data_IF_354899418094
#
_entry.id   IF_354899418094
#
_cell.length_a   1.000
_cell.length_b   1.000
_cell.length_c   1.000
_cell.angle_alpha   90.00
_cell.angle_beta   90.00
_cell.angle_gamma   90.00
#
_symmetry.space_group_name_H-M   'P 1'
#
loop_
_entity.id
_entity.type
_entity.pdbx_description
1 polymer ?
#
# COMPACT_ATOMS: atom_id res chain seq x y z
N UNK A 1 51.62 -27.47 52.77
CA UNK A 1 52.69 -27.05 50.77
C UNK A 1 52.19 -25.56 50.71
N UNK A 2 52.30 -24.56 51.06
CA UNK A 2 51.70 -23.46 49.88
C UNK A 2 52.18 -23.25 48.66
N UNK A 3 51.27 -23.16 47.80
CA UNK A 3 51.75 -23.16 46.40
C UNK A 3 52.19 -22.01 46.16
N UNK A 4 53.46 -22.16 45.18
CA UNK A 4 54.78 -20.97 45.45
C UNK A 4 53.85 -20.16 44.23
N UNK A 5 54.40 -18.85 44.34
CA UNK A 5 53.84 -17.63 43.39
C UNK A 5 53.67 -17.89 42.01
N UNK A 6 54.75 -18.17 41.52
CA UNK A 6 54.42 -18.89 39.97
C UNK A 6 53.50 -19.68 39.61
N UNK A 7 52.97 -20.48 40.24
CA UNK A 7 51.85 -21.63 39.78
C UNK A 7 50.81 -20.48 40.34
N UNK A 8 50.59 -19.63 41.14
CA UNK A 8 49.08 -18.76 41.11
C UNK A 8 49.24 -17.90 39.71
N UNK A 9 49.99 -17.42 39.46
CA UNK A 9 50.52 -16.42 38.33
C UNK A 9 50.03 -16.91 37.01
N UNK A 10 50.46 -17.88 36.94
CA UNK A 10 50.21 -19.32 35.42
C UNK A 10 48.89 -19.28 35.46
N UNK A 11 48.27 -19.79 36.65
CA UNK A 11 46.59 -20.25 36.83
C UNK A 11 45.73 -19.23 36.52
N UNK A 12 45.87 -17.95 37.09
CA UNK A 12 45.27 -16.47 36.85
C UNK A 12 45.50 -16.60 34.72
N UNK A 13 46.34 -16.25 34.32
CA UNK A 13 46.94 -16.53 33.00
C UNK A 13 46.03 -16.74 32.23
N UNK A 14 45.82 -18.29 32.53
CA UNK A 14 45.15 -19.60 31.79
C UNK A 14 43.64 -19.10 32.15
N UNK A 15 43.55 -18.70 33.39
CA UNK A 15 41.47 -18.41 33.46
C UNK A 15 41.23 -17.03 32.90
N UNK A 16 42.20 -15.66 32.81
CA UNK A 16 41.80 -14.93 31.64
C UNK A 16 41.66 -15.05 30.48
N UNK A 17 42.77 -16.01 29.59
CA UNK A 17 42.65 -16.27 28.26
C UNK A 17 41.02 -16.86 27.59
N UNK A 18 40.96 -17.76 28.62
CA UNK A 18 39.82 -19.04 28.80
C UNK A 18 38.51 -18.11 28.73
N UNK A 19 38.13 -17.13 29.74
CA UNK A 19 37.21 -16.26 29.79
C UNK A 19 37.13 -15.05 28.62
N UNK A 20 38.46 -14.86 28.25
CA UNK A 20 38.37 -13.94 27.16
C UNK A 20 37.72 -14.41 25.62
N UNK A 21 38.28 -15.74 25.50
CA UNK A 21 38.28 -16.56 24.20
C UNK A 21 36.36 -17.17 24.72
N UNK A 22 35.90 -17.63 25.63
CA UNK A 22 33.84 -17.65 25.97
C UNK A 22 33.36 -16.18 25.17
N UNK A 23 33.85 -14.79 25.42
CA UNK A 23 32.93 -13.81 24.93
C UNK A 23 33.09 -13.38 23.50
N UNK A 24 34.05 -13.90 23.12
CA UNK A 24 34.32 -13.81 21.45
C UNK A 24 32.80 -14.63 20.70
N UNK A 25 32.91 -16.01 21.42
CA UNK A 25 32.07 -17.33 20.60
C UNK A 25 30.43 -16.67 20.27
N UNK A 26 30.16 -15.77 21.14
CA UNK A 26 28.60 -14.84 21.37
C UNK A 26 28.44 -14.43 20.47
N UNK A 27 28.99 -12.94 19.36
CA UNK A 27 28.85 -12.25 18.83
C UNK A 27 28.52 -12.69 17.58
N UNK A 28 28.80 -14.06 17.11
CA UNK A 28 27.60 -14.67 15.67
C UNK A 28 26.91 -14.98 15.63
N UNK A 29 25.75 -14.93 16.35
CA UNK A 29 24.80 -15.60 15.99
C UNK A 29 24.37 -14.49 14.63
N UNK A 30 24.08 -14.96 13.56
CA UNK A 30 23.34 -14.24 13.00
C UNK A 30 21.50 -14.16 13.20
N UNK A 31 21.48 -12.87 13.69
CA UNK A 31 19.99 -12.52 14.25
C UNK A 31 19.56 -13.24 12.79
N UNK A 32 18.03 -13.70 13.45
CA UNK A 32 17.18 -14.09 12.12
C UNK A 32 16.83 -12.85 11.50
N UNK A 33 17.13 -12.62 10.32
CA UNK A 33 16.68 -11.64 9.52
C UNK A 33 15.13 -11.87 9.36
N UNK A 34 14.31 -11.59 10.40
CA UNK A 34 13.12 -11.56 9.71
C UNK A 34 12.86 -10.47 8.40
N UNK A 35 13.02 -11.43 7.17
CA UNK A 35 12.84 -10.70 5.67
C UNK A 35 11.16 -9.91 6.01
N UNK A 36 11.38 -8.89 6.70
CA UNK A 36 10.25 -7.65 6.48
C UNK A 36 10.14 -8.16 4.85
N UNK A 37 8.84 -8.35 4.81
CA UNK A 37 8.31 -8.76 3.61
C UNK A 37 7.52 -7.49 2.91
N UNK A 38 8.32 -6.59 2.91
CA UNK A 38 8.27 -5.01 2.55
C UNK A 38 8.34 -4.82 0.87
N UNK A 39 8.04 -5.72 0.18
CA UNK A 39 7.93 -5.71 -1.12
C UNK A 39 6.42 -5.58 -1.45
N UNK A 40 5.53 -4.70 -0.82
CA UNK A 40 4.28 -4.52 -1.04
C UNK A 40 4.77 -3.29 -1.80
N UNK A 41 4.35 -3.10 -3.28
CA UNK A 41 4.89 -2.29 -3.67
C UNK A 41 3.60 -1.09 -3.79
N UNK A 42 3.75 -0.15 -3.03
CA UNK A 42 2.38 0.78 -2.67
C UNK A 42 2.27 1.31 -3.99
N UNK A 43 0.85 0.71 -4.71
CA UNK A 43 0.11 1.24 -5.82
C UNK A 43 -1.04 2.65 -5.24
N UNK A 44 -0.28 3.75 -5.88
CA UNK A 44 -1.56 4.86 -5.90
C UNK A 44 -2.49 5.01 -6.37
N UNK A 45 -3.40 4.95 -6.20
CA UNK A 45 -4.82 4.71 -7.18
C UNK A 45 -5.58 6.54 -6.99
N UNK A 46 -5.84 6.91 -8.44
CA UNK A 46 -6.36 8.31 -8.12
C UNK A 46 -8.07 8.43 -8.13
N UNK A 47 -8.71 8.26 -7.61
CA UNK A 47 -10.02 8.95 -6.96
C UNK A 47 -10.13 9.80 -7.61
N UNK A 48 -11.45 9.86 -8.42
CA UNK A 48 -13.07 11.06 -8.61
C UNK A 48 -13.54 11.62 -7.68
N UNK A 49 -13.66 12.31 -7.18
CA UNK A 49 -14.19 13.03 -6.06
C UNK A 49 -14.85 14.11 -6.33
N UNK A 50 -16.73 13.67 -6.37
CA UNK A 50 -17.82 14.86 -7.35
C UNK A 50 -17.94 15.09 -5.65
N UNK A 51 -17.75 16.76 -6.23
CA UNK A 51 -17.99 18.05 -5.22
C UNK A 51 -19.45 18.25 -5.53
N UNK A 52 -20.09 18.35 -3.86
CA UNK A 52 -21.59 18.37 -3.81
C UNK A 52 -22.46 17.03 -3.72
N UNK A 53 -21.92 16.18 -3.89
CA UNK A 53 -22.70 15.06 -3.75
C UNK A 53 -23.16 14.14 -2.32
N UNK A 54 -24.23 14.81 -1.98
CA UNK A 54 -24.20 14.74 -0.84
C UNK A 54 -24.93 13.17 -0.30
N UNK A 55 -24.39 13.20 0.63
CA UNK A 55 -24.63 11.27 1.47
C UNK A 55 -23.91 10.63 0.81
N UNK A 56 -23.22 11.10 -0.44
CA UNK A 56 -22.17 9.75 -1.02
C UNK A 56 -20.93 9.97 -1.32
N UNK A 57 -19.98 11.11 -0.88
CA UNK A 57 -19.26 11.74 -1.04
C UNK A 57 -19.44 13.47 -0.44
N UNK A 58 -19.03 13.59 0.97
CA UNK A 58 -18.96 14.68 1.44
C UNK A 58 -17.46 15.12 1.69
N UNK A 59 -17.41 16.14 2.20
CA UNK A 59 -16.33 16.57 2.73
C UNK A 59 -15.14 17.56 1.56
N UNK A 60 -13.80 17.91 1.67
CA UNK A 60 -12.91 18.36 0.60
C UNK A 60 -11.58 17.00 0.77
N UNK A 61 -11.32 16.64 -0.48
CA UNK A 61 -9.75 15.82 -0.16
C UNK A 61 -8.68 17.24 1.01
N UNK A 62 -8.07 16.28 1.34
CA UNK A 62 -7.37 16.69 2.50
C UNK A 62 -7.97 17.59 3.60
N UNK A 63 -9.11 17.40 3.50
CA UNK A 63 -9.87 17.55 4.88
C UNK A 63 -10.58 16.05 5.31
N UNK A 64 -11.62 16.19 6.45
CA UNK A 64 -12.22 14.91 6.98
C UNK A 64 -13.48 13.95 6.10
N UNK A 65 -13.57 13.27 5.19
CA UNK A 65 -14.36 12.79 4.09
C UNK A 65 -14.93 11.99 5.02
N UNK A 66 -16.55 12.05 4.46
CA UNK A 66 -17.91 11.40 4.84
C UNK A 66 -18.65 10.71 3.48
N UNK A 67 -19.41 9.70 3.78
CA UNK A 67 -20.33 9.39 2.88
C UNK A 67 -20.45 7.97 2.33
N UNK A 68 -21.43 7.39 1.71
CA UNK A 68 -21.23 6.16 1.69
C UNK A 68 -20.09 5.54 0.34
N UNK A 69 -19.85 6.86 -0.45
CA UNK A 69 -18.92 6.31 -1.08
C UNK A 69 -17.52 6.21 -1.10
N UNK A 70 -17.10 7.00 0.21
CA UNK A 70 -16.05 6.76 0.96
C UNK A 70 -15.98 5.71 1.69
N UNK A 71 -16.98 5.19 2.51
CA UNK A 71 -17.17 4.27 3.52
C UNK A 71 -16.68 3.08 2.89
N UNK A 72 -17.50 2.91 1.18
CA UNK A 72 -17.29 2.05 0.25
C UNK A 72 -15.69 1.62 0.13
N UNK A 73 -15.25 2.78 -0.29
CA UNK A 73 -13.72 2.74 -1.55
C UNK A 73 -12.74 2.23 0.30
N UNK A 74 -13.24 2.69 1.60
CA UNK A 74 -12.62 2.05 2.88
C UNK A 74 -12.57 0.75 2.63
N UNK A 75 -13.39 0.43 2.62
CA UNK A 75 -13.95 -1.17 2.44
C UNK A 75 -12.97 -2.05 1.90
N UNK A 76 -12.99 -1.56 0.22
CA UNK A 76 -12.65 -2.10 -0.40
C UNK A 76 -11.12 -2.41 -0.57
N UNK A 77 -10.14 -1.56 0.71
CA UNK A 77 -8.68 -1.44 0.72
C UNK A 77 -8.71 -2.64 1.32
N UNK A 78 -9.13 -2.74 2.13
CA UNK A 78 -9.15 -4.29 2.82
C UNK A 78 -8.91 -5.54 1.77
N UNK A 79 -9.53 -5.49 0.88
CA UNK A 79 -9.22 -6.32 -0.53
C UNK A 79 -7.97 -6.01 -1.24
N UNK A 80 -7.77 -4.84 -1.44
CA UNK A 80 -6.88 -4.19 -2.11
C UNK A 80 -5.19 -3.67 -1.44
N UNK A 81 -4.83 -4.85 -0.84
CA UNK A 81 -3.67 -5.29 -0.30
C UNK A 81 -2.69 -3.87 -1.27
N UNK A 82 -2.14 -2.94 -0.36
CA UNK A 82 -0.64 -1.93 -0.81
C UNK A 82 -1.16 -0.86 -1.80
N UNK A 83 -3.01 -0.95 -1.93
CA UNK A 83 -3.21 0.36 -2.74
C UNK A 83 -3.23 1.89 -1.83
N UNK A 84 -2.98 2.81 -2.16
CA UNK A 84 -3.41 3.94 -1.58
C UNK A 84 -4.28 4.96 -2.48
N UNK A 85 -5.40 5.74 -1.79
CA UNK A 85 -6.20 6.58 -2.49
C UNK A 85 -6.15 7.87 -2.28
N UNK A 86 -5.90 8.22 -3.29
CA UNK A 86 -5.54 9.88 -3.61
C UNK A 86 -6.95 10.56 -4.31
N UNK A 87 -7.32 11.19 -3.77
CA UNK A 87 -9.03 11.83 -4.26
C UNK A 87 -8.30 13.32 -4.96
N UNK A 88 -9.19 13.57 -6.20
CA UNK A 88 -8.68 14.31 -7.16
C UNK A 88 -10.72 14.65 -6.92
N UNK A 89 -10.94 15.82 -6.49
CA UNK A 89 -11.76 16.86 -7.00
C UNK A 89 -12.32 17.52 -7.94
N UNK A 90 -13.72 17.47 -8.52
CA UNK A 90 -14.61 17.72 -9.45
C UNK A 90 -15.70 17.81 -10.01
N UNK A 91 -16.15 18.59 -10.40
CA UNK A 91 -17.96 17.95 -11.31
C UNK A 91 -17.94 16.69 -12.20
N UNK A 92 -18.86 16.43 -12.24
CA UNK A 92 -18.64 15.11 -12.92
C UNK A 92 -18.87 15.09 -14.37
N UNK A 93 -18.59 16.30 -15.20
CA UNK A 93 -18.17 16.32 -16.56
C UNK A 93 -16.31 16.61 -16.22
N UNK A 94 -15.76 17.50 -15.77
CA UNK A 94 -14.04 17.29 -15.84
C UNK A 94 -14.06 15.86 -15.27
N UNK A 95 -14.04 14.97 -14.22
CA UNK A 95 -14.04 14.01 -13.56
C UNK A 95 -14.14 12.64 -14.68
N UNK A 96 -14.93 12.86 -15.63
CA UNK A 96 -15.38 11.83 -16.57
C UNK A 96 -14.38 12.20 -17.82
N UNK A 97 -13.76 13.33 -17.96
CA UNK A 97 -12.87 13.35 -19.14
C UNK A 97 -11.40 13.26 -18.64
N UNK A 98 -11.10 13.42 -17.19
CA UNK A 98 -9.87 12.66 -16.27
C UNK A 98 -10.14 11.17 -16.65
N UNK A 99 -10.84 10.49 -16.15
CA UNK A 99 -10.69 9.25 -16.29
C UNK A 99 -10.80 8.58 -17.78
N UNK A 100 -11.25 9.42 -18.88
CA UNK A 100 -11.21 9.12 -19.87
C UNK A 100 -9.46 9.30 -21.05
N UNK A 101 -9.35 10.22 -20.63
CA UNK A 101 -7.19 10.98 -20.38
C UNK A 101 -6.68 9.87 -19.76
N UNK A 102 -7.42 9.05 -18.33
CA UNK A 102 -6.21 8.68 -17.26
C UNK A 102 -5.77 9.77 -16.42
N UNK A 103 -6.24 10.38 -16.04
CA UNK A 103 -5.43 11.26 -15.44
C UNK A 103 -6.13 11.23 -13.98
N UNK A 104 -7.17 10.14 -13.47
CA UNK A 104 -7.68 9.41 -12.85
C UNK A 104 -8.10 8.01 -13.31
N UNK A 105 -7.57 6.73 -11.76
CA UNK A 105 -8.00 5.80 -12.40
C UNK A 105 -9.54 5.17 -11.79
N UNK A 106 -9.87 5.87 -10.69
CA UNK A 106 -11.24 5.22 -10.62
C UNK A 106 -12.55 6.76 -10.19
N UNK A 107 -13.49 6.27 -10.43
CA UNK A 107 -14.66 6.96 -10.27
C UNK A 107 -15.60 6.36 -9.71
N UNK A 108 -16.14 6.36 -8.20
CA UNK A 108 -17.46 6.15 -8.25
C UNK A 108 -18.28 6.87 -8.25
N UNK A 109 -19.96 5.92 -8.13
CA UNK A 109 -21.11 6.57 -8.36
C UNK A 109 -21.37 6.93 -9.63
N UNK A 110 -20.79 6.51 -10.62
CA UNK A 110 -21.24 6.22 -12.23
C UNK A 110 -22.65 5.43 -12.42
N UNK A 111 -23.26 5.61 -13.19
CA UNK A 111 -24.05 4.75 -13.40
C UNK A 111 -24.06 4.20 -14.90
N UNK A 112 -24.32 2.56 -15.31
CA UNK A 112 -23.75 1.99 -16.18
C UNK A 112 -24.62 2.82 -17.46
N UNK A 113 -24.23 2.79 -18.93
CA UNK A 113 -24.50 2.55 -19.97
C UNK A 113 -23.43 2.25 -21.30
N UNK A 114 -24.40 1.74 -22.09
CA UNK A 114 -23.35 0.78 -23.14
C UNK A 114 -22.43 2.06 -23.88
N UNK A 115 -22.50 3.35 -23.92
CA UNK A 115 -21.49 4.11 -24.63
C UNK A 115 -20.52 4.06 -23.67
N UNK A 116 -20.68 4.31 -22.75
CA UNK A 116 -19.41 4.56 -21.38
C UNK A 116 -18.46 2.97 -20.95
N UNK A 117 -19.44 1.81 -21.58
CA UNK A 117 -18.77 0.94 -21.46
C UNK A 117 -17.73 0.81 -22.72
N UNK A 118 -18.08 1.32 -23.59
CA UNK A 118 -16.78 1.06 -25.10
C UNK A 118 -15.84 2.15 -24.42
N UNK A 119 -15.80 2.89 -23.54
CA UNK A 119 -14.21 3.63 -23.05
C UNK A 119 -13.93 2.99 -21.63
N UNK A 120 -14.86 2.88 -20.32
CA UNK A 120 -14.41 2.74 -19.36
C UNK A 120 -14.80 0.85 -19.10
N UNK A 121 -13.82 0.63 -17.80
CA UNK A 121 -14.61 -0.86 -17.57
C UNK A 121 -15.04 -0.80 -16.30
N UNK A 122 -16.07 -1.55 -16.11
CA UNK A 122 -17.59 -1.33 -15.22
C UNK A 122 -17.05 -2.64 -14.19
N UNK A 123 -17.45 -2.49 -12.74
CA UNK A 123 -16.87 -3.45 -11.90
C UNK A 123 -18.20 -4.61 -12.04
N UNK A 124 -18.14 -5.76 -11.87
CA UNK A 124 -18.93 -7.25 -12.59
C UNK A 124 -20.40 -7.01 -11.57
N UNK A 125 -20.02 -6.23 -10.10
CA UNK A 125 -20.81 -5.72 -9.11
C UNK A 125 -21.32 -4.80 -8.83
N UNK A 126 -21.96 -3.87 -8.64
CA UNK A 126 -22.34 -2.70 -8.57
C UNK A 126 -22.00 -2.17 -6.78
N UNK A 127 -21.44 -1.26 -6.88
CA UNK A 127 -21.39 -0.63 -5.36
C UNK A 127 -22.76 -0.60 -4.40
N UNK A 128 -23.93 -0.47 -5.13
CA UNK A 128 -24.80 -0.28 -4.71
C UNK A 128 -25.83 -0.95 -5.64
N UNK A 129 -27.28 -0.80 -4.87
CA UNK A 129 -28.53 -1.11 -5.96
C UNK A 129 -28.90 -0.04 -6.73
N UNK A 130 -27.35 1.33 -7.00
CA UNK A 130 -27.59 1.90 -8.09
C UNK A 130 -26.10 2.62 -8.60
N UNK A 131 -24.87 1.74 -7.87
CA UNK A 131 -23.70 3.03 -7.64
C UNK A 131 -23.02 1.72 -8.71
N UNK A 132 -22.12 1.85 -9.59
CA UNK A 132 -21.22 0.83 -10.38
C UNK A 132 -19.62 1.59 -9.80
N UNK A 133 -18.51 0.74 -9.62
CA UNK A 133 -17.37 1.38 -10.16
C UNK A 133 -16.79 1.13 -10.81
N UNK A 134 -15.93 2.43 -11.77
CA UNK A 134 -14.69 2.24 -12.44
C UNK A 134 -13.89 2.31 -12.34
N UNK A 135 -13.24 1.09 -13.02
CA UNK A 135 -11.87 0.94 -13.69
C UNK A 135 -11.31 1.26 -14.73
N UNK A 136 -10.49 2.41 -15.58
CA UNK A 136 -9.87 2.11 -16.50
C UNK A 136 -9.46 1.05 -17.06
N UNK A 137 -9.78 0.52 -18.45
CA UNK A 137 -9.23 -0.45 -19.31
C UNK A 137 -7.33 0.00 -19.17
N UNK A 138 -6.69 -0.39 -18.61
CA UNK A 138 -5.19 -0.24 -19.47
C UNK A 138 -5.26 -0.45 -20.81
N UNK A 139 -5.01 0.71 -21.51
CA UNK A 139 -4.49 0.30 -22.70
C UNK A 139 -3.62 -0.68 -23.30
N UNK A 140 -3.78 -1.88 -24.00
CA UNK A 140 -2.78 -2.16 -24.03
C UNK A 140 -1.55 -1.63 -24.91
N UNK A 141 -0.04 -1.81 -24.58
CA UNK A 141 0.68 -0.71 -25.41
C UNK A 141 0.55 -1.87 -26.77
N UNK A 142 0.49 -0.47 -27.81
CA UNK A 142 0.78 -0.65 -29.04
C UNK A 142 2.72 -1.34 -28.81
N UNK A 143 2.74 -2.42 -29.06
CA UNK A 143 4.05 -2.80 -29.43
C UNK A 143 4.88 -1.92 -30.73
N UNK A 144 5.45 -1.08 -30.74
CA UNK A 144 6.10 -0.48 -31.88
C UNK A 144 6.87 -1.37 -33.12
N UNK A 145 5.88 -1.67 -33.99
CA UNK A 145 6.50 -2.35 -35.13
C UNK A 145 6.89 -1.02 -35.54
N UNK A 146 8.76 -1.16 -35.41
CA UNK A 146 9.87 -0.45 -35.85
C UNK A 146 9.81 -1.18 -37.47
#
# INVERSE_FOLDING_TARGET
MKPSAVLRLALRRTLAVALAALTVLSAVMPAPAFAADSDQQVKTVRVGWLVNNKGFQEGTPGERLSGWGYEYLQTLSYYTKGWQYEYVSGTFSELMDMLEAGEIDLMPNISYSAEREQKLLFSSNPEGHRALLYLRQARPRRSGQG
#
